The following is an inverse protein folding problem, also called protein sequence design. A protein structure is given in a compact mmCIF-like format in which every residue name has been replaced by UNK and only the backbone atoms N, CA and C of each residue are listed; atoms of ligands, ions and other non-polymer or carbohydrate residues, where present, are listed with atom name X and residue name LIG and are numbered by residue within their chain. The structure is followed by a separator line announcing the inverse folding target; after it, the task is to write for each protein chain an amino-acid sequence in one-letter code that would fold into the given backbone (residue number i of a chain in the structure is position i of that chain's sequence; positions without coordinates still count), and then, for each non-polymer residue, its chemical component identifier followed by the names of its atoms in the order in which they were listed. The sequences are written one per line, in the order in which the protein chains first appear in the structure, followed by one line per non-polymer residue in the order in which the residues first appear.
data_IF_407740160055
#
_entry.id   IF_407740160055
#
_cell.length_a   1.000
_cell.length_b   1.000
_cell.length_c   1.000
_cell.angle_alpha   90.00
_cell.angle_beta   90.00
_cell.angle_gamma   90.00
#
_symmetry.space_group_name_H-M   'P 1'
#
loop_
_entity.id
_entity.type
_entity.pdbx_description
1 polymer ?
#
# COMPACT_ATOMS: atom_id res chain seq x y z
N UNK A 1 17.49 -21.12 -0.63
CA UNK A 1 17.29 -19.57 0.01
C UNK A 1 15.84 -18.95 -0.04
N UNK A 2 15.60 -18.23 0.87
CA UNK A 2 14.24 -17.50 0.47
C UNK A 2 14.28 -16.31 -0.71
N UNK A 3 15.10 -15.62 -0.75
CA UNK A 3 15.21 -14.53 -1.73
C UNK A 3 15.16 -15.18 -3.29
N UNK A 4 15.11 -16.45 -3.75
CA UNK A 4 14.68 -17.94 -4.75
C UNK A 4 13.50 -18.06 -4.71
N UNK A 5 12.44 -17.89 -3.61
CA UNK A 5 11.37 -18.45 -3.26
C UNK A 5 10.38 -17.44 -4.70
N UNK A 6 10.09 -18.01 -5.93
CA UNK A 6 8.43 -17.43 -6.74
C UNK A 6 7.45 -16.69 -5.83
N UNK A 7 7.08 -17.25 -4.74
CA UNK A 7 5.86 -16.87 -4.23
C UNK A 7 7.16 -15.69 -3.28
N UNK A 8 8.02 -15.87 -2.67
CA UNK A 8 8.70 -14.51 -1.85
C UNK A 8 8.42 -13.04 -2.65
N UNK A 9 8.94 -13.65 -4.14
CA UNK A 9 9.16 -12.74 -4.85
C UNK A 9 7.75 -11.96 -5.78
N UNK A 10 6.79 -12.74 -5.82
CA UNK A 10 5.33 -12.76 -6.24
C UNK A 10 4.86 -11.49 -4.49
N UNK A 11 5.01 -11.74 -4.15
CA UNK A 11 4.45 -11.27 -2.58
C UNK A 11 4.88 -9.78 -2.64
N UNK A 12 6.34 -9.46 -2.42
CA UNK A 12 7.35 -8.51 -2.90
C UNK A 12 6.44 -7.55 -3.75
N UNK A 13 6.06 -8.16 -4.66
CA UNK A 13 5.77 -7.12 -6.27
C UNK A 13 4.46 -7.17 -5.70
N UNK A 14 3.85 -7.41 -5.20
CA UNK A 14 2.37 -7.04 -5.02
C UNK A 14 2.01 -6.13 -3.96
N UNK A 15 3.05 -6.20 -2.75
CA UNK A 15 3.33 -5.08 -2.02
C UNK A 15 3.91 -4.36 -2.77
N UNK A 16 4.69 -4.14 -3.27
CA UNK A 16 5.03 -2.75 -4.20
C UNK A 16 4.19 -1.98 -4.91
N UNK A 17 3.96 -2.99 -5.70
CA UNK A 17 2.26 -2.51 -6.31
C UNK A 17 1.32 -1.72 -5.14
N UNK A 18 1.00 -2.31 -4.47
CA UNK A 18 0.05 -1.85 -3.56
C UNK A 18 0.17 -0.32 -2.84
N UNK A 19 1.82 -0.15 -2.22
CA UNK A 19 1.69 0.39 -1.69
C UNK A 19 2.19 1.66 -2.50
N UNK A 20 2.74 1.48 -4.02
CA UNK A 20 2.74 2.91 -5.07
C UNK A 20 0.96 3.15 -5.57
N UNK A 21 0.28 2.67 -5.76
CA UNK A 21 -1.06 2.96 -5.94
C UNK A 21 -1.32 3.67 -4.56
N UNK A 22 -1.36 3.35 -3.18
CA UNK A 22 -1.81 4.20 -1.98
C UNK A 22 -0.83 5.31 -2.39
N UNK A 23 0.47 5.35 -2.59
CA UNK A 23 1.11 6.77 -2.87
C UNK A 23 0.80 7.54 -3.88
N UNK A 24 0.70 7.24 -4.39
CA UNK A 24 0.03 7.92 -5.83
C UNK A 24 -1.43 8.52 -5.77
N UNK A 25 -2.15 7.65 -4.94
CA UNK A 25 -3.36 8.35 -4.59
C UNK A 25 -3.71 9.50 -4.09
N UNK A 26 -2.69 9.60 -2.52
CA UNK A 26 -2.24 10.39 -1.50
C UNK A 26 -1.70 11.65 -2.34
N UNK A 27 -0.60 11.60 -3.15
CA UNK A 27 -0.06 12.81 -4.34
C UNK A 27 -0.89 13.61 -4.88
N UNK A 28 -1.72 12.75 -5.70
CA UNK A 28 -2.97 13.03 -6.55
C UNK A 28 -3.62 14.16 -6.24
N UNK A 29 -4.56 13.26 -5.21
CA UNK A 29 -5.53 13.82 -4.28
C UNK A 29 -5.09 14.82 -3.46
N UNK A 30 -3.95 15.15 -2.75
CA UNK A 30 -3.08 16.57 -2.39
C UNK A 30 -3.84 16.28 -0.69
N UNK A 31 -3.71 14.86 -0.13
CA UNK A 31 -3.94 14.14 1.08
C UNK A 31 -2.55 14.65 1.96
N UNK A 32 -2.51 15.22 2.91
CA UNK A 32 -1.95 14.98 4.49
C UNK A 32 -2.13 13.68 4.34
N UNK A 33 -0.77 12.97 5.40
CA UNK A 33 -0.51 11.94 6.14
C UNK A 33 -1.62 11.57 6.96
N UNK A 34 -2.34 12.92 7.67
CA UNK A 34 -3.45 12.43 8.54
C UNK A 34 -4.58 12.35 7.76
N UNK A 35 -4.83 12.99 6.94
CA UNK A 35 -6.53 12.97 6.36
C UNK A 35 -6.36 11.52 5.65
N UNK A 36 -5.26 11.30 4.92
CA UNK A 36 -4.99 9.38 4.81
C UNK A 36 -5.43 8.70 5.81
N UNK A 37 -4.75 8.88 6.57
CA UNK A 37 -4.69 8.02 7.75
C UNK A 37 -6.18 7.93 8.29
N UNK A 38 -6.98 8.75 8.15
CA UNK A 38 -8.51 8.79 8.77
C UNK A 38 -9.65 8.04 7.37
N UNK A 39 -8.74 8.64 6.30
CA UNK A 39 -9.57 7.59 4.91
C UNK A 39 -9.52 5.76 5.28
N UNK A 40 -8.74 5.87 5.47
CA UNK A 40 -8.16 4.41 4.99
C UNK A 40 -7.86 3.74 6.78
N UNK A 41 -8.43 4.21 7.68
CA UNK A 41 -9.05 3.62 9.00
C UNK A 41 -7.73 3.28 9.61
N UNK A 42 -6.23 3.81 9.65
CA UNK A 42 -5.26 3.26 10.27
C UNK A 42 -4.38 4.56 10.99
N UNK A 43 -3.53 4.37 11.79
CA UNK A 43 -2.80 5.20 12.45
C UNK A 43 -1.60 5.99 11.83
N UNK A 44 -1.57 7.00 11.58
CA UNK A 44 -0.77 8.21 10.69
C UNK A 44 0.61 7.58 10.64
N UNK A 45 1.15 6.55 11.66
CA UNK A 45 2.49 6.00 11.49
C UNK A 45 2.60 4.61 10.61
N UNK A 46 1.29 4.09 10.08
CA UNK A 46 1.36 3.53 9.26
C UNK A 46 1.52 3.85 7.62
N UNK A 47 0.38 5.25 7.66
CA UNK A 47 0.77 6.03 6.29
C UNK A 47 2.20 6.03 6.23
N UNK A 48 3.08 6.90 7.49
CA UNK A 48 4.25 7.24 6.85
C UNK A 48 5.10 5.92 6.83
N UNK A 49 5.30 5.09 7.20
CA UNK A 49 5.64 3.50 6.68
C UNK A 49 5.30 3.21 5.46
N UNK A 50 4.00 3.69 4.83
CA UNK A 50 3.99 3.02 3.16
C UNK A 50 4.59 4.42 2.56
N UNK A 51 4.18 5.27 2.99
CA UNK A 51 5.11 6.64 2.22
C UNK A 51 6.80 6.54 2.14
N UNK A 52 7.46 5.58 3.44
CA UNK A 52 8.83 5.43 3.12
C UNK A 52 9.02 4.00 2.37
N UNK A 53 8.11 3.31 2.26
CA UNK A 53 8.32 2.13 1.32
C UNK A 53 8.75 0.98 1.97
N UNK A 54 8.27 1.17 3.71
CA UNK A 54 9.13 0.27 4.51
C UNK A 54 8.30 -1.13 4.02
N UNK A 55 7.87 -1.74 3.01
CA UNK A 55 7.28 -2.90 2.46
C UNK A 55 8.00 -4.61 3.81
N UNK A 56 8.93 -4.54 4.66
CA UNK A 56 8.88 -5.51 5.48
C UNK A 56 7.83 -5.33 6.46
N UNK A 57 7.62 -4.15 6.65
CA UNK A 57 6.56 -3.93 7.73
C UNK A 57 5.10 -3.47 7.33
N UNK A 58 4.57 -4.05 6.47
CA UNK A 58 3.74 -4.25 6.12
C UNK A 58 2.73 -5.39 5.82
N UNK A 59 1.53 -6.19 5.52
CA UNK A 59 1.36 -7.38 4.96
C UNK A 59 0.25 -6.74 3.96
N UNK A 60 0.11 -8.03 3.10
CA UNK A 60 -0.63 -7.57 1.65
C UNK A 60 -2.34 -7.31 2.61
N UNK A 61 -2.37 -8.18 3.67
CA UNK A 61 -4.22 -8.17 3.75
C UNK A 61 -4.30 -6.33 4.25
N UNK A 62 -3.46 -5.53 5.30
CA UNK A 62 -2.84 -4.44 5.09
C UNK A 62 -3.22 -3.25 4.51
N UNK A 63 -2.62 -3.53 3.10
CA UNK A 63 -2.36 -2.51 1.73
C UNK A 63 -3.56 -3.35 1.47
N UNK A 64 -4.34 -4.15 1.12
CA UNK A 64 -5.31 -4.26 0.39
C UNK A 64 -6.50 -3.48 1.01
N UNK A 65 -6.74 -3.90 2.49
CA UNK A 65 -7.60 -2.85 2.86
C UNK A 65 -7.41 -1.59 3.01
N UNK A 66 -6.13 -1.08 3.23
CA UNK A 66 -6.22 1.04 2.82
C UNK A 66 -6.51 1.06 1.31
N UNK A 67 -5.94 0.14 0.57
CA UNK A 67 -6.51 0.61 -0.61
C UNK A 67 -7.59 0.57 -1.07
N UNK A 68 -8.43 -0.51 -0.79
CA UNK A 68 -10.19 -0.31 -0.92
C UNK A 68 -10.22 0.48 -0.12
N UNK A 69 -10.38 1.11 1.01
CA UNK A 69 -10.88 2.41 1.72
C UNK A 69 -10.39 3.64 0.67
N UNK A 70 -9.47 3.74 0.34
CA UNK A 70 -9.28 4.90 -1.07
C UNK A 70 -10.14 4.72 -2.01
N UNK A 71 -10.85 3.50 -2.15
CA UNK A 71 -11.42 3.28 -3.11
C UNK A 71 -11.24 3.13 -4.41
N UNK A 72 -9.47 2.59 -3.74
CA UNK A 72 -8.85 1.51 -5.30
C UNK A 72 -8.86 0.34 -5.48
N UNK A 73 -8.96 0.03 -6.60
CA UNK A 73 -8.92 -1.28 -6.90
C UNK A 73 -8.30 -1.64 -7.96
N UNK A 74 -6.66 -2.45 -7.04
CA UNK A 74 -5.49 -3.03 -8.02
C UNK A 74 -6.18 -3.97 -8.95
N UNK A 75 -7.17 -4.59 -9.38
CA UNK A 75 -7.31 -5.66 -9.95
C UNK A 75 -8.31 -4.86 -11.04
N UNK A 76 -8.85 -3.98 -11.11
CA UNK A 76 -9.05 -2.91 -11.98
C UNK A 76 -8.32 -2.32 -13.02
N UNK A 77 -6.94 -1.83 -11.90
CA UNK A 77 -6.21 -0.58 -12.70
C UNK A 77 -5.25 -1.38 -13.69
N UNK A 78 -5.45 -3.04 -13.67
CA UNK A 78 -4.47 -3.28 -14.90
C UNK A 78 -5.32 -3.40 -15.99
N UNK A 79 -5.76 -2.74 -16.55
CA UNK A 79 -7.23 -3.24 -17.63
C UNK A 79 -5.95 -1.83 -18.26
#
# INVERSE_FOLDING_TARGET
DMADDPADAMQLRLKSKLMNAIIDHIEQAGLTQSAAAELMQVQRTRVNDVCNGRIDKMTIDALVAMAARLGLDPLQSAA
#
